data_IF_467942656390
#
_entry.id   IF_467942656390
#
_cell.length_a   1.000
_cell.length_b   1.000
_cell.length_c   1.000
_cell.angle_alpha   90.00
_cell.angle_beta   90.00
_cell.angle_gamma   90.00
#
_symmetry.space_group_name_H-M   'P 1'
#
loop_
_entity.id
_entity.type
_entity.pdbx_description
1 polymer ?
#
# COMPACT_ATOMS: atom_id res chain seq x y z
N UNK A 1 3.90 29.89 -54.31
CA UNK A 1 2.84 30.61 -53.16
C UNK A 1 2.44 29.73 -53.05
N UNK A 2 2.37 29.35 -51.22
CA UNK A 2 1.04 28.27 -50.96
C UNK A 2 0.04 28.69 -51.31
N UNK A 3 -1.59 27.95 -51.26
CA UNK A 3 -2.99 28.66 -50.63
C UNK A 3 -3.41 28.32 -49.25
N UNK A 4 -3.80 29.40 -48.65
CA UNK A 4 -4.64 29.53 -47.77
C UNK A 4 -5.21 28.08 -46.89
N UNK A 5 -5.49 27.06 -47.82
CA UNK A 5 -5.98 26.08 -47.94
C UNK A 5 -5.08 24.60 -47.82
N UNK A 6 -3.64 24.83 -48.15
CA UNK A 6 -2.84 23.98 -47.70
C UNK A 6 -2.22 24.24 -46.23
N UNK A 7 -2.94 25.13 -45.25
CA UNK A 7 -2.06 24.92 -44.28
C UNK A 7 -3.00 24.82 -43.00
N UNK A 8 -4.23 24.41 -43.40
CA UNK A 8 -5.04 23.79 -42.72
C UNK A 8 -5.13 22.12 -42.28
N UNK A 9 -4.54 21.73 -43.56
CA UNK A 9 -4.47 20.02 -43.54
C UNK A 9 -2.97 19.11 -43.05
N UNK A 10 -2.28 20.31 -42.74
CA UNK A 10 -0.40 19.91 -42.59
C UNK A 10 -0.55 20.04 -40.91
N UNK A 11 -1.93 20.34 -40.20
CA UNK A 11 -1.35 20.26 -38.74
C UNK A 11 -1.87 19.30 -38.08
N UNK A 12 -2.03 18.13 -38.60
CA UNK A 12 -2.93 16.57 -37.63
C UNK A 12 -1.74 15.96 -37.71
N UNK A 13 -0.78 15.85 -38.66
CA UNK A 13 -0.20 14.64 -38.41
C UNK A 13 1.15 15.10 -37.64
N UNK A 14 1.51 16.11 -37.18
CA UNK A 14 2.70 15.83 -36.04
C UNK A 14 2.69 15.86 -34.83
N UNK A 15 1.02 15.89 -34.30
CA UNK A 15 0.48 15.50 -32.58
C UNK A 15 0.52 14.29 -32.33
N UNK A 16 0.31 13.27 -32.98
CA UNK A 16 -0.55 11.78 -32.87
C UNK A 16 0.68 10.95 -32.64
N UNK A 17 2.19 10.92 -32.45
CA UNK A 17 3.24 10.74 -32.25
C UNK A 17 3.78 10.75 -30.05
N UNK A 18 3.09 11.55 -29.75
CA UNK A 18 3.89 11.99 -28.58
C UNK A 18 3.08 11.68 -27.26
N UNK A 19 1.87 10.80 -27.49
CA UNK A 19 0.90 11.03 -26.86
C UNK A 19 0.75 9.47 -26.34
N UNK A 20 1.57 8.38 -26.86
CA UNK A 20 1.52 6.68 -26.76
C UNK A 20 2.70 6.10 -25.93
N UNK A 21 3.91 7.28 -25.08
CA UNK A 21 4.99 6.71 -24.63
C UNK A 21 4.23 6.90 -23.04
N UNK A 22 3.27 7.06 -22.60
CA UNK A 22 3.15 7.07 -20.87
C UNK A 22 2.63 5.90 -20.22
N UNK A 23 1.39 5.06 -21.08
CA UNK A 23 0.55 3.96 -20.57
C UNK A 23 1.44 2.58 -20.49
N UNK A 24 2.82 2.67 -21.28
CA UNK A 24 3.74 1.54 -20.84
C UNK A 24 4.03 1.28 -19.31
N UNK A 25 4.68 2.60 -18.91
CA UNK A 25 5.60 3.10 -17.49
C UNK A 25 4.66 2.98 -16.38
N UNK A 26 2.87 3.01 -16.63
CA UNK A 26 2.10 3.15 -15.11
C UNK A 26 1.73 1.59 -15.39
N UNK A 27 1.96 0.60 -16.29
CA UNK A 27 1.38 -1.00 -16.12
C UNK A 27 2.84 -1.90 -15.42
N UNK A 28 3.66 -1.18 -15.62
CA UNK A 28 5.31 -1.85 -15.05
C UNK A 28 5.41 -1.33 -13.72
N UNK A 29 4.69 -0.91 -12.77
CA UNK A 29 5.24 0.00 -11.63
C UNK A 29 4.19 -1.37 -10.42
N UNK A 30 3.42 -1.62 -11.05
CA UNK A 30 2.45 -2.84 -10.19
C UNK A 30 2.82 -4.46 -9.74
N UNK A 31 4.17 -4.44 -11.29
CA UNK A 31 4.93 -5.65 -11.02
C UNK A 31 6.04 -5.80 -9.76
N UNK A 32 6.00 -4.81 -9.00
CA UNK A 32 7.40 -4.81 -8.07
C UNK A 32 6.74 -4.46 -6.69
N UNK A 33 5.42 -4.62 -6.66
CA UNK A 33 4.64 -4.71 -4.92
C UNK A 33 4.43 -5.83 -4.71
N UNK A 34 5.01 -6.32 -3.12
CA UNK A 34 5.32 -7.43 -2.97
C UNK A 34 3.73 -7.95 -2.89
N UNK A 35 3.35 -9.31 -3.16
CA UNK A 35 2.08 -9.47 -2.96
C UNK A 35 1.49 -9.25 -1.59
N UNK A 36 -0.22 -8.86 -1.17
CA UNK A 36 -0.53 -8.79 0.03
C UNK A 36 -1.04 -10.21 0.77
N UNK A 37 -1.18 -10.28 1.82
CA UNK A 37 -1.21 -11.34 2.84
C UNK A 37 -2.09 -10.94 3.39
N UNK A 38 -3.02 -12.24 3.80
CA UNK A 38 -4.33 -12.17 4.54
C UNK A 38 -4.57 -12.78 5.49
N UNK A 39 -4.93 -12.41 6.61
CA UNK A 39 -6.13 -13.69 7.28
C UNK A 39 -7.48 -13.18 7.32
N UNK A 40 -7.98 -14.17 8.25
CA UNK A 40 -9.44 -13.90 8.17
C UNK A 40 -9.58 -14.79 10.04
N UNK A 41 -8.46 -14.69 10.32
CA UNK A 41 -8.61 -15.43 11.75
C UNK A 41 -8.75 -14.46 12.79
N UNK A 42 -9.50 -14.59 14.12
CA UNK A 42 -8.90 -13.40 15.03
C UNK A 42 -8.23 -14.39 15.94
N UNK A 43 -7.51 -14.90 15.96
CA UNK A 43 -6.61 -15.79 17.04
C UNK A 43 -5.05 -15.19 17.21
N UNK A 44 -5.02 -14.64 18.36
CA UNK A 44 -3.88 -14.12 18.37
C UNK A 44 -2.70 -15.30 17.25
N UNK A 45 -1.70 -14.46 16.48
CA UNK A 45 -0.48 -15.77 15.67
C UNK A 45 0.70 -15.42 16.64
N UNK A 46 2.16 -16.45 16.53
CA UNK A 46 2.85 -15.59 17.21
C UNK A 46 4.21 -15.11 16.29
N UNK A 47 4.47 -14.16 15.92
CA UNK A 47 4.89 -13.58 15.11
C UNK A 47 6.50 -14.51 14.84
N UNK A 48 7.06 -13.98 13.44
CA UNK A 48 8.15 -14.35 13.13
C UNK A 48 9.52 -14.17 13.89
N UNK A 49 10.03 -15.27 14.33
CA UNK A 49 11.64 -14.85 14.76
C UNK A 49 12.28 -13.80 13.60
N UNK A 50 12.96 -12.87 13.98
CA UNK A 50 13.41 -12.33 13.57
C UNK A 50 14.96 -12.43 12.19
N UNK A 51 14.91 -12.24 11.08
CA UNK A 51 16.63 -12.53 10.60
C UNK A 51 17.59 -12.19 10.96
N UNK A 52 18.87 -12.48 11.29
CA UNK A 52 20.14 -12.38 11.94
C UNK A 52 20.54 -10.75 11.80
N UNK A 53 19.90 -10.03 11.07
CA UNK A 53 20.32 -8.50 11.18
C UNK A 53 20.42 -7.93 12.29
N UNK A 54 19.05 -8.07 13.82
CA UNK A 54 18.85 -7.72 14.33
C UNK A 54 18.21 -8.75 15.27
N UNK A 55 18.71 -8.63 16.70
CA UNK A 55 18.38 -9.53 17.46
C UNK A 55 17.32 -8.85 18.96
N UNK A 56 15.90 -9.34 18.59
CA UNK A 56 15.01 -8.59 19.32
C UNK A 56 13.95 -9.79 19.84
N UNK A 57 12.87 -9.28 20.68
CA UNK A 57 12.24 -9.89 20.95
C UNK A 57 11.32 -9.22 20.06
N UNK A 58 10.07 -10.44 19.28
CA UNK A 58 9.18 -9.83 18.54
C UNK A 58 8.23 -9.49 19.41
N UNK A 59 6.84 -8.45 18.92
CA UNK A 59 5.74 -8.27 19.67
C UNK A 59 4.54 -9.01 19.11
N UNK A 60 3.96 -9.58 20.21
CA UNK A 60 2.95 -10.10 20.36
C UNK A 60 1.36 -9.42 20.32
N UNK A 61 0.53 -9.78 19.11
CA UNK A 61 -0.12 -9.01 19.36
C UNK A 61 -1.61 -9.28 19.68
N UNK A 62 -1.94 -9.28 20.74
CA UNK A 62 -3.65 -9.79 21.00
C UNK A 62 -4.10 -9.84 20.05
N UNK A 63 -5.06 -10.74 19.48
CA UNK A 63 -5.93 -11.40 18.46
C UNK A 63 -5.33 -10.72 17.20
N UNK A 64 -4.56 -11.04 17.00
CA UNK A 64 -3.61 -9.84 15.86
C UNK A 64 -2.30 -11.13 15.09
N UNK A 65 -1.93 -10.94 14.09
CA UNK A 65 -0.54 -11.46 13.32
C UNK A 65 -0.09 -10.23 12.89
N UNK A 66 1.38 -10.96 12.53
CA UNK A 66 2.14 -9.73 12.15
C UNK A 66 2.37 -9.51 10.43
N UNK A 67 2.31 -8.49 10.05
CA UNK A 67 2.49 -8.41 8.49
C UNK A 67 3.96 -8.96 7.48
N UNK A 68 3.59 -9.91 6.96
CA UNK A 68 4.63 -10.66 6.79
C UNK A 68 5.53 -9.12 5.61
N UNK A 69 6.97 -9.34 5.06
CA UNK A 69 7.25 -8.24 4.74
C UNK A 69 8.79 -8.89 3.48
N UNK A 70 9.01 -8.91 2.61
CA UNK A 70 10.09 -8.78 1.97
C UNK A 70 11.05 -8.20 1.94
N UNK A 71 12.43 -8.57 1.90
CA UNK A 71 14.07 -7.96 1.88
C UNK A 71 13.97 -7.37 0.33
N UNK A 72 14.08 -6.17 0.33
CA UNK A 72 14.51 -5.51 -1.19
C UNK A 72 15.64 -4.53 -0.89
N UNK A 73 16.41 -4.75 -1.47
CA UNK A 73 18.05 -3.61 -1.03
C UNK A 73 18.65 -3.53 0.17
N UNK A 74 18.12 -4.17 1.00
CA UNK A 74 18.39 -3.34 2.64
C UNK A 74 16.64 -2.27 3.32
N UNK A 75 16.13 -3.10 2.72
CA UNK A 75 14.49 -2.09 2.42
C UNK A 75 13.59 -3.59 2.76
N UNK A 76 13.05 -3.12 4.63
CA UNK A 76 11.70 -3.83 4.40
C UNK A 76 10.65 -3.73 3.65
N UNK A 77 10.06 -4.31 3.23
CA UNK A 77 8.78 -4.12 2.45
C UNK A 77 7.60 -4.50 2.40
N UNK A 78 6.58 -4.10 3.00
CA UNK A 78 5.90 -4.44 3.55
C UNK A 78 4.30 -4.10 1.96
N UNK A 79 2.83 -4.94 2.05
CA UNK A 79 2.11 -4.37 1.23
C UNK A 79 1.00 -4.22 2.29
N UNK A 80 0.13 -3.29 2.48
CA UNK A 80 -1.31 -2.66 3.69
C UNK A 80 -2.09 -2.56 2.78
N UNK A 81 -3.05 -3.21 2.71
CA UNK A 81 -4.59 -3.10 2.25
C UNK A 81 -5.33 -2.78 2.72
N UNK A 82 -5.75 -1.75 2.55
CA UNK A 82 -7.62 -1.02 3.42
C UNK A 82 -8.61 -1.73 2.49
N UNK A 83 -9.37 -2.29 3.05
CA UNK A 83 -10.57 -3.21 2.47
C UNK A 83 -11.68 -3.05 3.52
N UNK A 84 -12.96 -2.93 2.91
CA UNK A 84 -14.18 -3.75 3.66
C UNK A 84 -14.06 -5.28 4.28
N UNK A 85 -14.46 -5.57 5.35
CA UNK A 85 -14.21 -6.94 6.13
C UNK A 85 -15.71 -6.97 7.20
N UNK A 86 -16.01 -8.25 7.02
CA UNK A 86 -16.63 -8.70 7.92
C UNK A 86 -16.78 -9.47 9.25
N UNK A 87 -16.96 -9.10 10.67
CA UNK A 87 -16.42 -9.35 12.28
C UNK A 87 -17.78 -10.01 12.98
N UNK A 88 -17.39 -10.75 13.40
CA UNK A 88 -18.55 -11.40 14.60
C UNK A 88 -17.58 -10.71 15.82
N UNK A 89 -18.73 -9.94 15.97
CA UNK A 89 -18.15 -8.90 17.55
C UNK A 89 -18.70 -10.03 19.06
N UNK A 90 -19.90 -10.59 18.60
CA UNK A 90 -20.08 -11.24 19.51
C UNK A 90 -21.14 -12.29 19.19
N UNK A 91 -21.65 -13.59 19.99
CA UNK A 91 -22.66 -14.29 19.45
C UNK A 91 -23.78 -13.46 18.85
N UNK A 92 -23.86 -14.08 17.41
CA UNK A 92 -24.60 -13.63 16.34
C UNK A 92 -24.58 -11.73 15.76
N UNK A 93 -23.76 -11.24 16.87
CA UNK A 93 -23.68 -9.79 16.41
C UNK A 93 -22.11 -10.04 15.20
N UNK A 94 -23.01 -9.72 14.09
CA UNK A 94 -22.05 -9.36 12.59
C UNK A 94 -21.97 -7.95 12.56
N UNK A 95 -20.74 -7.68 12.49
CA UNK A 95 -20.25 -6.11 11.83
C UNK A 95 -19.48 -6.02 10.38
N UNK A 96 -20.26 -5.00 9.57
CA UNK A 96 -19.40 -4.42 8.63
C UNK A 96 -18.37 -3.87 8.81
N UNK A 97 -17.32 -3.27 8.89
CA UNK A 97 -15.85 -2.55 9.04
C UNK A 97 -15.28 -2.37 7.91
N UNK A 98 -14.27 -1.46 8.03
CA UNK A 98 -12.99 -1.43 6.89
C UNK A 98 -12.33 -1.50 7.86
N UNK A 99 -11.04 -2.41 7.15
CA UNK A 99 -9.66 -3.02 8.02
C UNK A 99 -8.55 -3.22 6.78
N UNK A 100 -8.41 -3.77 7.71
CA UNK A 100 -6.21 -4.15 6.78
C UNK A 100 -5.98 -5.50 6.34
N UNK A 101 -6.01 -5.66 5.68
CA UNK A 101 -5.26 -7.47 5.24
C UNK A 101 -6.34 -8.15 5.59
N UNK A 102 -7.81 -7.83 5.69
CA UNK A 102 -8.78 -9.35 5.90
C UNK A 102 -9.25 -9.03 7.26
N UNK A 103 -8.52 -8.16 8.07
CA UNK A 103 -8.92 -7.98 9.29
C UNK A 103 -9.59 -6.43 9.76
N UNK A 104 -9.84 -6.43 11.13
CA UNK A 104 -10.27 -5.04 12.03
C UNK A 104 -10.09 -6.12 13.52
N UNK A 105 -9.05 -5.76 14.02
CA UNK A 105 -8.02 -4.79 13.68
C UNK A 105 -7.13 -5.25 12.67
N UNK A 106 -6.52 -4.67 12.04
CA UNK A 106 -5.31 -4.84 11.11
C UNK A 106 -4.30 -5.65 11.35
N UNK A 107 -3.17 -6.16 10.65
CA UNK A 107 -1.93 -6.76 10.84
C UNK A 107 -0.90 -5.76 11.81
N UNK A 108 -0.02 -6.40 12.80
CA UNK A 108 1.34 -5.55 13.36
C UNK A 108 2.35 -5.37 12.19
N UNK A 109 2.74 -4.06 12.28
CA UNK A 109 3.87 -3.72 11.44
C UNK A 109 4.81 -3.70 12.90
N UNK A 110 6.46 -4.48 12.13
CA UNK A 110 7.29 -4.16 13.16
C UNK A 110 8.47 -4.42 12.69
N UNK A 111 9.00 -3.06 12.87
CA UNK A 111 10.20 -2.27 12.26
C UNK A 111 11.15 -2.42 13.71
N UNK A 112 12.69 -2.41 13.13
CA UNK A 112 13.73 -2.04 14.52
C UNK A 112 14.55 -0.90 14.37
N UNK A 113 14.96 0.10 15.17
CA UNK A 113 15.70 1.48 14.82
C UNK A 113 17.10 0.94 13.83
N UNK A 114 17.06 2.11 12.93
CA UNK A 114 18.17 1.87 12.01
C UNK A 114 17.38 1.11 10.36
N UNK A 115 16.04 0.14 10.69
CA UNK A 115 15.78 -0.50 9.18
C UNK A 115 15.36 0.69 8.33
N UNK A 116 15.38 0.53 7.57
CA UNK A 116 14.77 1.19 6.10
C UNK A 116 13.42 0.58 5.78
N UNK A 117 12.23 1.44 5.73
CA UNK A 117 10.62 0.06 5.65
C UNK A 117 10.15 1.52 4.75
N UNK A 118 9.31 0.39 3.70
CA UNK A 118 9.03 0.44 2.60
C UNK A 118 7.58 -0.30 2.66
N UNK A 119 6.28 0.41 2.96
CA UNK A 119 5.14 -0.08 3.06
C UNK A 119 4.18 0.74 2.00
N UNK A 120 3.41 0.17 1.09
CA UNK A 120 2.95 0.09 -0.08
C UNK A 120 1.41 0.05 0.46
N UNK A 121 0.82 1.14 0.37
CA UNK A 121 -0.68 1.09 0.83
C UNK A 121 -1.56 0.82 -0.27
N UNK A 122 -2.42 0.40 -0.51
CA UNK A 122 -3.59 -0.21 -1.79
C UNK A 122 -5.18 0.20 -1.08
N UNK A 123 -5.73 0.89 -1.43
CA UNK A 123 -6.85 1.21 -1.18
C UNK A 123 -7.96 0.69 -1.92
N UNK A 124 -8.48 -0.13 -1.09
CA UNK A 124 -9.99 -1.37 -1.76
C UNK A 124 -11.04 -0.44 -1.14
N UNK A 125 -11.16 0.31 -0.63
CA UNK A 125 -12.10 0.91 -0.18
C UNK A 125 -13.04 1.68 -1.24
N UNK A 126 -14.68 2.23 -0.78
CA UNK A 126 -15.85 2.96 -1.52
C UNK A 126 -15.37 4.20 -1.64
N UNK A 127 -14.28 4.89 -0.66
CA UNK A 127 -13.87 5.80 -0.19
C UNK A 127 -12.36 6.49 -0.47
N UNK A 128 -12.21 7.65 -0.72
CA UNK A 128 -10.93 7.84 -0.46
C UNK A 128 -10.35 7.83 1.20
N UNK A 129 -9.27 7.56 0.93
CA UNK A 129 -8.26 7.42 2.36
C UNK A 129 -6.89 7.75 2.33
N UNK A 130 -6.32 7.90 3.39
CA UNK A 130 -5.22 7.83 4.09
C UNK A 130 -4.81 7.53 5.03
N UNK A 131 -3.29 6.89 5.28
CA UNK A 131 -2.78 6.28 6.37
C UNK A 131 -1.71 7.22 7.11
N UNK A 132 -1.88 7.53 8.25
CA UNK A 132 -0.75 8.19 9.26
C UNK A 132 -0.68 7.58 10.18
N UNK A 133 0.90 7.41 10.21
CA UNK A 133 1.55 6.96 10.80
C UNK A 133 1.86 7.55 11.94
N UNK A 134 0.86 7.37 13.23
CA UNK A 134 1.17 8.01 14.46
C UNK A 134 2.25 7.73 15.17
N UNK A 135 2.84 8.85 15.63
CA UNK A 135 3.83 9.02 16.52
C UNK A 135 4.99 8.70 16.00
N UNK A 136 5.02 8.66 14.85
CA UNK A 136 6.42 8.28 14.01
C UNK A 136 7.00 9.82 13.48
N UNK A 137 8.47 10.03 13.18
CA UNK A 137 9.01 11.60 12.74
C UNK A 137 9.22 11.14 11.58
N UNK A 138 8.12 11.98 10.69
CA UNK A 138 8.39 11.48 9.06
C UNK A 138 8.07 13.04 8.80
N UNK A 139 8.81 12.70 7.02
CA UNK A 139 8.68 14.19 6.11
C UNK A 139 7.18 14.07 5.81
N UNK A 140 6.64 15.65 5.61
CA UNK A 140 5.32 15.32 5.43
C UNK A 140 4.69 14.66 4.36
N UNK A 141 5.21 14.58 3.29
CA UNK A 141 4.81 13.74 1.98
C UNK A 141 4.68 12.35 2.19
N UNK A 142 4.98 11.85 3.43
CA UNK A 142 5.11 10.54 3.85
C UNK A 142 4.08 10.05 5.21
N UNK A 143 3.49 11.35 5.64
CA UNK A 143 2.87 11.31 7.15
C UNK A 143 1.28 10.91 6.74
N UNK A 144 1.32 11.10 5.70
CA UNK A 144 -0.72 10.27 5.33
C UNK A 144 -1.45 11.61 5.42
N UNK A 145 -0.80 12.79 5.52
CA UNK A 145 -2.01 14.26 5.41
C UNK A 145 -2.92 13.76 4.14
N UNK A 146 -4.04 14.41 4.60
CA UNK A 146 -5.12 13.93 3.46
C UNK A 146 -5.28 15.31 2.37
N UNK A 147 -5.07 15.58 1.31
CA UNK A 147 -5.94 16.60 0.45
C UNK A 147 -4.08 17.53 0.08
N UNK A 148 -2.89 16.82 0.82
CA UNK A 148 -1.88 17.48 0.21
C UNK A 148 -1.06 16.59 -0.43
N UNK A 149 -0.86 16.43 -1.77
CA UNK A 149 0.00 15.76 -2.45
C UNK A 149 0.49 16.49 -3.91
#
# INVERSE_FOLDING_TARGET
MMNRRQLLGTGLTAGAGAVLANAGAAQTRFRDIPEAAFTDSPHTQVPPRPTERFDYNPVVTLNGWSLPYRMNNDVKEFHLVAEPVERIMADGMMARLWGYNGQSTGPTIEAVEGERVRIYVTNRLPEHTSVHWHGLILPSGMDGVGGLS
#
